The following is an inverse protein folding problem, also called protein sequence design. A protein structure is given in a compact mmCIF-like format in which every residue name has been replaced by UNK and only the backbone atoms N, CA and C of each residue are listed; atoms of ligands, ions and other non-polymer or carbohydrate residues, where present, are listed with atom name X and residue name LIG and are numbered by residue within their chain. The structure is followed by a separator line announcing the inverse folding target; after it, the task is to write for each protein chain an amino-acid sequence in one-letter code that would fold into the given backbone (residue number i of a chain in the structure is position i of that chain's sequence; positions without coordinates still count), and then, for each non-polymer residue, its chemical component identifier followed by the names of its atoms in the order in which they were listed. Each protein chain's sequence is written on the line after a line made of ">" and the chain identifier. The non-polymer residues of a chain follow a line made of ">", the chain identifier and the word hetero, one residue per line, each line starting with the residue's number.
data_IF_599957166340
#
_entry.id   IF_599957166340
#
_cell.length_a   1.000
_cell.length_b   1.000
_cell.length_c   1.000
_cell.angle_alpha   90.00
_cell.angle_beta   90.00
_cell.angle_gamma   90.00
#
_symmetry.space_group_name_H-M   'P 1'
#
loop_
_entity.id
_entity.type
_entity.pdbx_description
1 polymer ?
#
# COMPACT_ATOMS: atom_id res chain seq x y z
N UNK A 1 6.80 22.32 1.41
CA UNK A 1 7.75 21.48 2.26
C UNK A 1 8.32 19.68 2.33
N UNK A 2 9.35 19.97 1.83
CA UNK A 2 10.13 18.30 1.74
C UNK A 2 10.07 17.53 2.92
N UNK A 3 9.25 16.47 2.59
CA UNK A 3 9.52 15.68 4.14
C UNK A 3 10.37 14.75 3.96
N UNK A 4 11.60 14.56 5.15
CA UNK A 4 13.33 14.21 5.37
C UNK A 4 12.69 13.14 4.57
N UNK A 5 13.70 12.56 3.67
CA UNK A 5 14.13 11.35 2.58
C UNK A 5 14.51 10.14 3.98
N UNK A 6 14.12 10.31 5.06
CA UNK A 6 14.12 9.08 5.84
C UNK A 6 12.78 8.38 6.17
N UNK A 7 11.73 9.33 5.57
CA UNK A 7 10.11 9.37 5.40
C UNK A 7 9.66 8.25 4.76
N UNK A 8 10.73 8.23 3.77
CA UNK A 8 10.72 7.17 2.03
C UNK A 8 10.90 5.70 2.54
N UNK A 9 11.03 5.40 3.44
CA UNK A 9 11.51 3.65 3.53
C UNK A 9 10.70 3.34 4.89
N UNK A 10 9.70 3.93 5.37
CA UNK A 10 9.00 3.78 6.76
C UNK A 10 8.57 2.53 6.78
N UNK A 11 7.60 1.69 6.19
CA UNK A 11 6.90 0.70 5.95
C UNK A 11 7.90 -0.40 4.92
N UNK A 12 9.01 -0.59 4.45
CA UNK A 12 9.74 -1.02 3.48
C UNK A 12 11.36 -1.46 3.43
N UNK A 13 11.62 -2.22 3.76
CA UNK A 13 13.72 -2.77 4.13
C UNK A 13 14.20 -1.86 2.99
N UNK A 14 13.57 -1.74 1.63
CA UNK A 14 14.48 -1.62 0.74
C UNK A 14 14.50 -0.53 0.42
N UNK A 15 15.67 -0.49 -0.42
CA UNK A 15 16.71 0.99 -0.77
C UNK A 15 16.15 1.72 -1.70
N UNK A 16 14.51 2.29 -1.80
CA UNK A 16 13.95 2.20 -3.08
C UNK A 16 12.89 4.19 -2.82
N UNK A 17 13.13 4.44 -3.12
CA UNK A 17 12.52 5.89 -3.09
C UNK A 17 11.18 5.17 -3.30
N UNK A 18 10.13 6.00 -2.19
CA UNK A 18 9.20 5.90 -1.92
C UNK A 18 8.38 6.52 -3.12
N UNK A 19 7.69 5.42 -3.94
CA UNK A 19 6.66 6.65 -5.04
C UNK A 19 5.02 5.77 -4.60
N UNK A 20 3.90 6.42 -4.98
CA UNK A 20 3.08 6.23 -4.64
C UNK A 20 2.50 4.83 -4.88
N UNK A 21 2.99 4.45 -6.16
CA UNK A 21 2.94 3.25 -6.55
C UNK A 21 3.58 2.26 -5.45
N UNK A 22 4.97 2.57 -5.24
CA UNK A 22 5.55 1.83 -4.60
C UNK A 22 4.52 1.62 -2.72
N UNK A 23 4.49 2.53 -2.46
CA UNK A 23 3.42 2.43 -1.18
C UNK A 23 1.91 2.00 -0.95
N UNK A 24 1.73 1.85 -1.50
CA UNK A 24 0.28 1.25 -1.66
C UNK A 24 0.24 -0.36 -2.48
N UNK A 25 0.76 -0.41 -3.22
CA UNK A 25 1.24 -1.47 -4.19
C UNK A 25 2.19 -2.06 -4.06
N UNK A 26 3.81 -2.31 -4.22
CA UNK A 26 4.92 -3.11 -4.25
C UNK A 26 5.23 -3.18 -2.71
N UNK A 27 5.45 -2.49 -1.86
CA UNK A 27 5.73 -2.29 -0.69
C UNK A 27 5.37 -3.62 0.65
N UNK A 28 6.62 -4.15 0.56
CA UNK A 28 5.93 -5.38 1.13
C UNK A 28 5.36 -5.32 2.47
N UNK A 29 5.26 -4.23 3.40
CA UNK A 29 3.61 -4.34 3.88
C UNK A 29 2.77 -3.55 3.07
N UNK A 30 2.40 -3.32 2.48
CA UNK A 30 1.36 -2.85 1.32
C UNK A 30 0.68 -4.33 0.68
N UNK A 31 1.79 -5.14 0.18
CA UNK A 31 1.35 -6.27 -0.28
C UNK A 31 1.06 -7.43 1.08
N UNK A 32 1.84 -7.68 2.56
CA UNK A 32 0.99 -8.00 3.20
C UNK A 32 -0.21 -7.58 3.47
N UNK A 33 -0.98 -6.47 3.21
CA UNK A 33 -1.97 -5.58 4.11
C UNK A 33 -3.14 -6.43 2.76
N UNK A 34 -2.79 -6.46 1.20
CA UNK A 34 -3.29 -6.78 0.25
C UNK A 34 -3.55 -8.38 0.53
N UNK A 35 -2.53 -8.85 0.71
CA UNK A 35 -2.94 -10.59 0.86
C UNK A 35 -3.68 -10.88 2.03
N UNK A 36 -3.57 -10.15 3.38
CA UNK A 36 -4.64 -9.93 4.42
C UNK A 36 -6.32 -10.51 4.05
N UNK A 37 -6.67 -10.41 3.01
CA UNK A 37 -7.80 -10.39 2.12
C UNK A 37 -8.06 -10.96 1.02
N UNK A 38 -6.99 -12.11 1.34
CA UNK A 38 -6.87 -12.77 -0.48
C UNK A 38 -6.75 -11.86 -1.75
N UNK A 39 -5.89 -11.16 -1.86
CA UNK A 39 -5.06 -10.57 -2.71
C UNK A 39 -3.83 -10.26 -2.98
N UNK A 40 -3.78 -10.47 -4.00
CA UNK A 40 -2.15 -10.77 -5.29
C UNK A 40 -1.52 -9.64 -5.54
N UNK A 41 -0.84 -8.96 -5.52
CA UNK A 41 -0.21 -7.40 -5.70
C UNK A 41 1.22 -8.23 -6.60
N UNK A 42 1.03 -8.03 -7.65
CA UNK A 42 1.89 -8.81 -8.98
C UNK A 42 3.18 -7.23 -9.10
N UNK A 43 3.49 -7.57 -9.69
CA UNK A 43 5.22 -6.30 -10.24
C UNK A 43 4.68 -5.88 -11.37
N UNK A 44 3.35 -5.38 -11.67
CA UNK A 44 3.11 -4.92 -12.63
C UNK A 44 2.89 -3.54 -12.71
N UNK A 45 2.18 -2.16 -13.93
CA UNK A 45 2.43 -0.89 -13.35
C UNK A 45 1.00 -0.86 -12.30
N UNK A 46 0.65 0.16 -12.21
CA UNK A 46 -0.48 0.61 -11.20
C UNK A 46 -2.23 0.32 -11.74
N UNK A 47 -1.92 0.68 -13.02
CA UNK A 47 -3.18 0.48 -13.66
C UNK A 47 -4.09 -0.96 -13.86
N UNK A 48 -2.54 -1.29 -14.44
CA UNK A 48 -2.43 -3.44 -14.40
C UNK A 48 -2.69 -3.89 -13.83
N UNK A 49 -2.23 -3.22 -12.38
CA UNK A 49 -2.22 -4.24 -11.30
C UNK A 49 -3.94 -3.50 -10.59
N UNK A 50 -4.42 -2.65 -10.34
CA UNK A 50 -5.61 -1.91 -10.01
C UNK A 50 -6.80 -2.81 -11.26
N UNK A 51 -6.74 -3.09 -12.78
CA UNK A 51 -7.30 -4.08 -13.33
C UNK A 51 -7.58 -5.41 -12.98
N UNK A 52 -6.51 -5.80 -12.55
CA UNK A 52 -5.89 -7.37 -11.48
C UNK A 52 -6.77 -7.40 -10.01
N UNK A 53 -6.79 -6.59 -9.51
CA UNK A 53 -7.29 -6.48 -8.55
C UNK A 53 -8.67 -6.32 -8.31
N UNK A 54 -9.24 -5.31 -9.71
CA UNK A 54 -10.88 -5.65 -9.58
C UNK A 54 -11.19 -7.04 -10.27
N UNK A 55 -10.34 -7.93 -10.89
CA UNK A 55 -10.89 -8.90 -11.40
C UNK A 55 -10.76 -10.23 -10.11
N UNK A 56 -9.89 -10.00 -9.17
CA UNK A 56 -9.57 -10.86 -8.09
C UNK A 56 -10.99 -10.84 -7.15
N UNK A 57 -11.02 -9.51 -6.49
CA UNK A 57 -12.06 -9.10 -6.01
C UNK A 57 -13.63 -9.17 -6.64
N UNK A 58 -14.22 -9.10 -8.00
CA UNK A 58 -15.41 -9.31 -8.76
C UNK A 58 -16.46 -9.30 -8.12
N UNK A 59 -16.45 -8.32 -7.17
CA UNK A 59 -17.67 -7.75 -6.66
C UNK A 59 -17.98 -6.29 -7.01
N UNK A 60 -19.35 -5.54 -7.38
CA UNK A 60 -19.72 -4.40 -7.37
C UNK A 60 -19.09 -3.38 -7.33
N UNK A 61 -18.61 -3.08 -5.61
CA UNK A 61 -17.89 -2.25 -4.52
C UNK A 61 -16.11 -2.63 -4.46
N UNK A 62 -15.88 -2.66 -5.76
CA UNK A 62 -14.42 -3.31 -5.62
C UNK A 62 -13.84 -1.85 -5.14
N UNK A 63 -14.22 -1.12 -5.78
CA UNK A 63 -13.58 0.38 -5.92
C UNK A 63 -13.31 1.04 -4.20
N UNK A 64 -14.36 0.92 -3.46
CA UNK A 64 -14.69 1.09 -1.91
C UNK A 64 -13.71 0.20 -1.02
N UNK A 65 -13.38 -1.49 -1.71
CA UNK A 65 -12.62 -2.15 -1.02
C UNK A 65 -10.80 -1.72 -1.22
N UNK A 66 -10.89 -1.04 -2.18
CA UNK A 66 -9.42 -0.70 -2.75
C UNK A 66 -9.06 0.56 -2.01
N UNK A 67 -10.33 1.68 -2.44
CA UNK A 67 -9.73 2.55 -1.26
C UNK A 67 -9.38 2.61 0.23
N UNK A 68 -10.43 2.31 0.98
CA UNK A 68 -10.44 1.63 2.36
C UNK A 68 -9.31 0.90 2.95
N UNK A 69 -8.70 -0.03 1.65
CA UNK A 69 -7.49 -0.75 2.16
C UNK A 69 -6.45 0.24 1.76
N UNK A 70 -6.09 1.31 0.66
CA UNK A 70 -5.33 1.87 0.72
C UNK A 70 -5.43 3.23 1.73
N UNK A 71 -6.21 3.89 2.28
CA UNK A 71 -6.45 4.74 3.61
C UNK A 71 -6.06 3.97 4.83
N UNK A 72 -5.87 2.48 5.42
CA UNK A 72 -5.79 1.61 5.83
C UNK A 72 -4.26 1.69 6.25
N UNK A 73 -3.24 1.49 4.86
CA UNK A 73 -2.29 1.27 4.65
C UNK A 73 -1.44 2.94 4.80
N UNK A 74 -2.06 3.58 4.63
CA UNK A 74 -1.89 5.19 4.79
C UNK A 74 -1.87 5.79 5.95
N UNK A 75 -2.98 5.27 6.75
CA UNK A 75 -3.35 5.61 8.63
C UNK A 75 -2.31 4.77 8.99
N UNK A 76 -2.13 3.55 8.87
CA UNK A 76 -0.82 2.75 9.82
C UNK A 76 0.38 3.18 9.41
N UNK A 77 1.01 3.98 8.25
CA UNK A 77 2.27 4.72 7.77
C UNK A 77 2.48 6.09 8.87
N UNK A 78 1.18 6.72 8.84
CA UNK A 78 1.52 7.70 9.41
C UNK A 78 1.27 7.67 10.43
N UNK A 79 0.93 6.93 11.51
CA UNK A 79 0.51 6.42 12.60
C UNK A 79 2.20 5.94 13.30
N UNK A 80 2.89 4.98 12.22
CA UNK A 80 4.44 5.04 12.75
C UNK A 80 5.13 6.09 12.75
N UNK A 81 5.19 7.04 11.62
CA UNK A 81 5.71 8.14 11.27
C UNK A 81 5.56 9.19 12.62
N UNK A 82 4.26 9.79 12.85
CA UNK A 82 4.24 10.40 13.82
C UNK A 82 3.85 10.24 14.99
N UNK A 83 3.50 8.99 15.31
CA UNK A 83 3.09 8.29 16.69
C UNK A 83 4.18 7.27 17.16
N UNK A 84 5.23 6.95 16.48
CA UNK A 84 6.04 5.91 16.56
C UNK A 84 5.43 3.92 16.94
N UNK A 85 3.84 3.95 16.24
CA UNK A 85 3.25 3.15 16.24
C UNK A 85 3.69 1.82 15.82
N UNK A 86 4.20 0.72 15.62
CA UNK A 86 4.71 -0.42 14.63
C UNK A 86 3.49 -0.40 13.85
N UNK A 87 3.57 -0.20 12.56
CA UNK A 87 2.59 -1.80 11.65
C UNK A 87 2.39 -2.68 12.07
N UNK A 88 1.16 -3.49 12.11
CA UNK A 88 0.72 -4.75 12.40
C UNK A 88 0.58 -5.25 10.96
#
# INVERSE_FOLDING_TARGET
>A
MALPSSYLRVCCNQSVEESLAHLFLHCSFAQSCWSSIGLNIGQQDPFSTLDNLRAQLNVPFFVEIIILRSWGIWMQRNDYIFKGIQPN
#
